data_IF_621078766559
#
_entry.id   IF_621078766559
#
_cell.length_a   1.000
_cell.length_b   1.000
_cell.length_c   1.000
_cell.angle_alpha   90.00
_cell.angle_beta   90.00
_cell.angle_gamma   90.00
#
_symmetry.space_group_name_H-M   'P 1'
#
loop_
_entity.id
_entity.type
_entity.pdbx_description
1 polymer ?
#
# COMPACT_ATOMS: atom_id res chain seq x y z
N UNK A 1 -14.53 -20.69 0.70
CA UNK A 1 -13.37 -20.93 -0.12
C UNK A 1 -12.38 -19.84 -0.30
N UNK A 2 -11.11 -20.58 -0.08
CA UNK A 2 -9.72 -18.98 -0.68
C UNK A 2 -9.94 -19.31 -2.26
N UNK A 3 -9.66 -18.40 -2.45
CA UNK A 3 -8.64 -18.04 -3.98
C UNK A 3 -7.42 -17.92 -3.37
N UNK A 4 -5.95 -18.50 -4.08
CA UNK A 4 -4.51 -18.15 -3.88
C UNK A 4 -4.68 -17.54 -5.62
N UNK A 5 -3.98 -16.10 -5.80
CA UNK A 5 -3.07 -15.25 -6.90
C UNK A 5 -1.96 -15.69 -6.95
N UNK A 6 -1.17 -16.44 -8.10
CA UNK A 6 0.27 -16.46 -7.94
C UNK A 6 0.89 -15.59 -9.37
N UNK A 7 1.50 -15.47 -9.29
CA UNK A 7 2.40 -14.46 -10.15
C UNK A 7 3.86 -15.10 -9.93
N UNK A 8 4.63 -15.22 -10.91
CA UNK A 8 5.53 -15.89 -11.00
C UNK A 8 7.08 -14.97 -11.45
N UNK A 9 7.85 -14.35 -10.06
CA UNK A 9 8.73 -13.19 -10.40
C UNK A 9 9.91 -13.73 -10.91
N UNK A 10 10.84 -13.02 -11.73
CA UNK A 10 12.32 -13.13 -11.69
C UNK A 10 12.61 -12.77 -10.48
N UNK A 11 14.04 -13.50 -10.10
CA UNK A 11 14.76 -13.13 -8.81
C UNK A 11 14.57 -11.94 -8.70
N UNK A 12 14.91 -10.64 -9.08
CA UNK A 12 15.22 -9.35 -9.23
C UNK A 12 14.04 -8.87 -8.68
N UNK A 13 12.93 -9.23 -9.46
CA UNK A 13 11.50 -8.97 -9.26
C UNK A 13 11.09 -9.03 -7.67
N UNK A 14 11.14 -10.35 -7.04
CA UNK A 14 11.26 -10.86 -6.00
C UNK A 14 12.13 -10.16 -4.87
N UNK A 15 13.08 -9.82 -5.24
CA UNK A 15 14.17 -9.46 -4.40
C UNK A 15 14.04 -8.08 -4.13
N UNK A 16 13.65 -7.01 -5.33
CA UNK A 16 12.74 -6.22 -5.15
C UNK A 16 12.12 -5.72 -4.36
N UNK A 17 10.60 -6.58 -4.40
CA UNK A 17 9.44 -6.76 -3.55
C UNK A 17 9.70 -6.91 -1.87
N UNK A 18 11.03 -7.74 -1.77
CA UNK A 18 11.59 -8.01 -0.22
C UNK A 18 12.11 -6.96 0.08
N UNK A 19 12.98 -5.88 -0.47
CA UNK A 19 13.38 -4.95 0.00
C UNK A 19 12.42 -3.58 0.37
N UNK A 20 10.98 -3.68 -0.76
CA UNK A 20 9.99 -2.53 -0.46
C UNK A 20 9.56 -2.86 1.29
N UNK A 21 9.22 -4.36 1.31
CA UNK A 21 8.74 -4.90 2.81
C UNK A 21 9.37 -4.83 3.75
N UNK A 22 10.12 -4.59 3.79
CA UNK A 22 11.53 -4.11 4.50
C UNK A 22 11.60 -2.91 4.76
N UNK A 23 11.32 -1.30 4.06
CA UNK A 23 10.85 -0.26 4.22
C UNK A 23 9.58 -0.21 4.23
N UNK A 24 8.45 -0.41 4.81
CA UNK A 24 7.49 -0.09 4.88
C UNK A 24 6.40 1.22 5.15
N UNK A 25 7.64 2.62 5.81
CA UNK A 25 7.37 3.34 5.34
C UNK A 25 7.54 4.38 4.08
N UNK A 26 7.57 3.68 2.98
CA UNK A 26 7.98 4.25 1.73
C UNK A 26 6.58 3.45 1.07
N UNK A 27 6.21 2.53 1.69
CA UNK A 27 4.88 1.54 1.03
C UNK A 27 3.91 2.13 1.43
N UNK A 28 3.81 2.59 2.65
CA UNK A 28 2.59 3.12 3.33
C UNK A 28 2.01 4.76 2.68
N UNK A 29 1.30 5.44 2.28
CA UNK A 29 0.87 6.33 1.71
C UNK A 29 -0.64 6.92 2.21
N UNK A 30 -0.46 8.23 3.32
CA UNK A 30 -1.70 8.98 3.65
C UNK A 30 -2.18 9.99 2.47
N UNK A 31 -3.49 9.66 1.57
CA UNK A 31 -4.33 10.12 1.13
C UNK A 31 -5.44 11.15 2.23
N UNK A 32 -5.28 12.76 1.81
CA UNK A 32 -5.85 13.44 2.16
C UNK A 32 -7.61 13.60 0.91
N UNK A 33 -8.84 13.56 1.41
CA UNK A 33 -9.92 13.10 0.48
C UNK A 33 -10.77 14.13 0.24
N UNK A 34 -10.73 15.13 1.71
CA UNK A 34 -11.32 16.23 2.39
C UNK A 34 -11.16 16.98 3.44
N UNK A 35 -11.33 17.81 3.79
CA UNK A 35 -10.64 18.74 5.33
C UNK A 35 -10.25 17.78 6.51
N UNK A 36 -11.74 17.27 6.56
CA UNK A 36 -12.05 16.16 7.80
C UNK A 36 -11.28 14.88 7.85
N UNK A 37 -11.09 14.01 6.35
CA UNK A 37 -11.03 12.65 6.47
C UNK A 37 -9.91 12.45 5.33
N UNK A 38 -9.54 11.61 5.80
CA UNK A 38 -8.01 10.60 5.43
C UNK A 38 -8.13 9.23 4.86
N UNK A 39 -7.51 8.67 4.04
CA UNK A 39 -7.60 7.13 4.14
C UNK A 39 -5.95 7.02 3.78
N UNK A 40 -5.43 6.23 3.97
CA UNK A 40 -3.88 5.18 4.31
C UNK A 40 -3.94 4.32 2.73
N UNK A 41 -3.18 4.39 2.17
CA UNK A 41 -3.01 2.88 1.17
C UNK A 41 -1.40 2.17 1.29
N UNK A 42 -1.70 1.11 0.71
CA UNK A 42 -0.14 0.36 0.95
C UNK A 42 -0.17 0.13 -0.66
N UNK A 43 1.01 0.35 -1.14
CA UNK A 43 1.71 0.81 -2.70
C UNK A 43 2.81 -0.41 -2.59
N UNK A 44 2.53 -1.18 -3.70
CA UNK A 44 3.61 -2.10 -3.68
C UNK A 44 3.74 -2.43 -5.18
N UNK A 45 4.94 -2.55 -5.52
CA UNK A 45 5.52 -2.09 -7.07
C UNK A 45 6.02 -3.76 -7.25
N UNK A 46 5.26 -4.59 -8.03
CA UNK A 46 5.41 -6.22 -7.87
C UNK A 46 6.29 -6.28 -9.17
N UNK A 47 6.04 -5.94 -10.47
CA UNK A 47 6.71 -5.62 -11.46
C UNK A 47 7.02 -4.31 -12.16
N UNK A 48 7.85 -3.98 -13.30
CA UNK A 48 7.60 -2.69 -13.82
C UNK A 48 6.44 -1.96 -14.66
N UNK A 49 5.71 -3.20 -14.67
CA UNK A 49 4.16 -2.82 -15.19
C UNK A 49 3.42 -3.28 -14.27
N UNK A 50 3.19 -3.28 -13.18
CA UNK A 50 2.17 -4.23 -12.41
C UNK A 50 2.37 -3.47 -11.05
N UNK A 51 1.41 -3.04 -10.29
CA UNK A 51 1.47 -2.22 -9.00
C UNK A 51 0.27 -2.92 -8.39
N UNK A 52 0.55 -3.31 -7.07
CA UNK A 52 -0.43 -3.78 -5.82
C UNK A 52 -1.12 -2.69 -4.91
N UNK A 53 -2.41 -2.16 -4.84
CA UNK A 53 -2.28 -0.66 -4.22
C UNK A 53 -3.56 -1.33 -3.77
N UNK A 54 -3.64 -1.31 -2.11
CA UNK A 54 -4.50 -1.63 -1.36
C UNK A 54 -4.75 -0.48 -0.36
N UNK A 55 -6.06 -0.17 -0.39
CA UNK A 55 -6.88 1.28 -0.19
C UNK A 55 -7.90 0.92 0.72
N UNK A 56 -7.21 1.96 2.42
CA UNK A 56 -7.46 1.75 3.64
C UNK A 56 -9.33 2.38 3.59
N UNK A 57 -9.80 1.60 4.68
CA UNK A 57 -10.91 2.84 4.87
C UNK A 57 -10.74 3.77 4.91
N UNK A 58 -11.88 4.81 4.65
CA UNK A 58 -12.12 6.35 5.00
C UNK A 58 -12.04 6.96 6.29
N UNK A 59 -11.38 7.30 7.08
CA UNK A 59 -11.58 7.49 8.55
C UNK A 59 -11.40 9.18 8.75
N UNK A 60 -12.27 9.90 9.67
CA UNK A 60 -12.31 10.76 10.11
C UNK A 60 -11.12 11.17 10.75
N UNK A 61 -10.10 12.57 10.53
CA UNK A 61 -9.64 12.79 11.40
C UNK A 61 -9.57 13.04 12.53
N UNK A 62 -9.07 13.01 14.10
CA UNK A 62 -9.34 12.99 15.08
C UNK A 62 -9.64 14.98 15.36
N UNK A 63 -10.57 15.00 16.12
CA UNK A 63 -10.23 16.59 16.64
C UNK A 63 -9.21 16.44 17.47
N UNK A 64 -8.40 17.21 17.16
CA UNK A 64 -7.75 17.79 18.11
C UNK A 64 -8.58 18.56 18.97
N UNK A 65 -9.32 18.27 19.87
CA UNK A 65 -9.58 19.42 21.11
C UNK A 65 -8.30 20.24 21.50
N UNK A 66 -8.23 21.32 20.85
CA UNK A 66 -7.04 22.30 21.53
C UNK A 66 -8.06 23.26 22.69
#
# INVERSE_FOLDING_TARGET
MKRTLSIPLTYEEFKHLEDQLHRWEDVEKTHMTTDDYYHKSLRLEITEELIFEFQGPLVKKPMHDE
#
